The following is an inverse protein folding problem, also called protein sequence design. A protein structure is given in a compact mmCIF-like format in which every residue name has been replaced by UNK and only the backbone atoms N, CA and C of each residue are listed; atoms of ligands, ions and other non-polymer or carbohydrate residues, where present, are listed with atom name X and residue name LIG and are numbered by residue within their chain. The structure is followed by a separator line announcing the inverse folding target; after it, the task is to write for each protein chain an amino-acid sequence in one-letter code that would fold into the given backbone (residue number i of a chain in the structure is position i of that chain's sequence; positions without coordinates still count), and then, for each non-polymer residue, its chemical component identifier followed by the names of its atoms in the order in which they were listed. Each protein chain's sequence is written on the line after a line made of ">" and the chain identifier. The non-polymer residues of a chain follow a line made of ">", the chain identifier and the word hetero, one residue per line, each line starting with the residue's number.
data_IF_450455002215
#
_entry.id   IF_450455002215
#
_cell.length_a   1.000
_cell.length_b   1.000
_cell.length_c   1.000
_cell.angle_alpha   90.00
_cell.angle_beta   90.00
_cell.angle_gamma   90.00
#
_symmetry.space_group_name_H-M   'P 1'
#
loop_
_entity.id
_entity.type
_entity.pdbx_description
1 polymer ?
#
# COMPACT_ATOMS: atom_id res chain seq x y z
N UNK A 1 -24.27 -2.66 9.83
CA UNK A 1 -24.45 -4.25 11.08
C UNK A 1 -24.10 -3.98 12.39
N UNK A 2 -25.09 -4.89 12.66
CA UNK A 2 -24.77 -4.59 14.07
C UNK A 2 -24.24 -6.14 14.81
N UNK A 3 -22.80 -5.55 15.23
CA UNK A 3 -22.13 -6.98 16.24
C UNK A 3 -22.28 -6.92 16.90
N UNK A 4 -22.64 -8.19 17.27
CA UNK A 4 -22.11 -8.87 18.81
C UNK A 4 -21.26 -9.36 19.70
N UNK A 5 -20.54 -9.82 19.29
CA UNK A 5 -19.53 -10.67 19.75
C UNK A 5 -18.08 -9.76 18.86
N UNK A 6 -17.04 -9.52 19.55
CA UNK A 6 -15.99 -8.68 19.29
C UNK A 6 -14.93 -9.59 19.64
N UNK A 7 -13.72 -9.84 18.95
CA UNK A 7 -12.52 -10.54 18.84
C UNK A 7 -11.31 -10.08 18.34
N UNK A 8 -10.66 -9.79 19.85
CA UNK A 8 -9.43 -9.05 19.40
C UNK A 8 -8.13 -10.01 18.65
N UNK A 9 -7.26 -10.06 18.05
CA UNK A 9 -6.00 -10.78 17.48
C UNK A 9 -4.73 -9.85 17.91
N UNK A 10 -3.91 -10.03 18.93
CA UNK A 10 -2.89 -10.10 18.42
C UNK A 10 -1.84 -10.90 18.00
N UNK A 11 -1.08 -10.71 16.88
CA UNK A 11 -0.04 -11.57 16.09
C UNK A 11 1.25 -11.69 15.90
N UNK A 12 1.61 -13.25 16.64
CA UNK A 12 2.92 -12.68 16.17
C UNK A 12 3.26 -14.14 14.96
N UNK A 13 4.45 -14.80 14.76
CA UNK A 13 5.03 -15.43 14.03
C UNK A 13 4.58 -17.08 14.02
N UNK A 14 4.84 -17.28 15.41
CA UNK A 14 4.27 -18.87 15.44
C UNK A 14 2.86 -18.78 16.31
N UNK A 15 2.28 -17.90 16.94
CA UNK A 15 0.87 -17.85 17.52
C UNK A 15 0.30 -16.75 17.29
N UNK A 16 -1.23 -16.67 17.69
CA UNK A 16 -1.67 -15.45 17.67
C UNK A 16 -2.57 -15.31 19.52
N UNK A 17 -2.63 -14.68 20.48
CA UNK A 17 -3.97 -14.52 21.51
C UNK A 17 -4.99 -13.82 20.76
N UNK A 18 -6.11 -14.53 21.43
CA UNK A 18 -7.17 -14.20 21.17
C UNK A 18 -8.27 -13.91 22.37
N UNK A 19 -8.52 -12.85 22.14
CA UNK A 19 -9.02 -12.24 23.49
C UNK A 19 -11.10 -11.70 22.78
N UNK A 20 -11.95 -12.09 23.75
CA UNK A 20 -13.49 -11.83 23.54
C UNK A 20 -14.08 -11.38 24.19
N UNK A 21 -15.30 -10.07 23.48
CA UNK A 21 -15.89 -9.30 24.60
C UNK A 21 -17.63 -9.17 23.71
N UNK A 22 -18.39 -9.86 24.41
CA UNK A 22 -19.72 -9.95 24.55
C UNK A 22 -20.66 -8.38 24.65
N UNK A 23 -21.41 -7.95 23.40
CA UNK A 23 -21.90 -6.62 23.68
C UNK A 23 -21.50 -5.48 24.34
N UNK A 24 -21.84 -4.98 25.19
CA UNK A 24 -21.05 -3.23 26.13
C UNK A 24 -20.68 -3.91 27.24
N UNK A 25 -20.32 -5.34 27.38
CA UNK A 25 -19.60 -5.96 28.50
C UNK A 25 -17.99 -5.53 28.67
N UNK A 26 -18.05 -4.31 29.70
CA UNK A 26 -16.71 -3.89 29.92
C UNK A 26 -15.53 -5.20 29.42
N UNK A 27 -15.83 -6.61 30.36
CA UNK A 27 -15.01 -7.61 30.78
C UNK A 27 -14.67 -8.51 29.82
N UNK A 28 -13.69 -9.23 29.53
CA UNK A 28 -13.88 -10.31 28.24
C UNK A 28 -14.83 -11.45 28.84
N UNK A 29 -15.15 -11.97 27.60
CA UNK A 29 -16.20 -13.31 28.38
C UNK A 29 -15.40 -14.78 28.62
N UNK A 30 -14.30 -14.48 28.70
CA UNK A 30 -13.20 -15.67 29.41
C UNK A 30 -11.46 -15.21 28.98
N UNK A 31 -10.56 -15.53 29.88
CA UNK A 31 -9.45 -15.58 29.12
C UNK A 31 -8.75 -15.83 28.49
N UNK A 32 -8.02 -14.66 27.50
CA UNK A 32 -7.44 -14.67 26.35
C UNK A 32 -6.59 -16.03 25.69
N UNK A 33 -7.10 -16.44 24.67
CA UNK A 33 -6.63 -17.60 24.20
C UNK A 33 -5.58 -17.75 23.26
N UNK A 34 -4.47 -18.68 23.47
CA UNK A 34 -3.37 -18.66 22.50
C UNK A 34 -4.13 -19.81 21.50
N UNK A 35 -3.67 -19.60 20.12
CA UNK A 35 -3.49 -19.99 18.90
C UNK A 35 -2.69 -20.47 18.19
N UNK A 36 -1.93 -21.54 17.56
CA UNK A 36 -1.08 -21.08 16.52
C UNK A 36 -1.63 -20.78 15.33
N UNK A 37 -0.42 -20.32 15.14
CA UNK A 37 -0.78 -19.22 13.43
C UNK A 37 -0.41 -19.92 12.41
N UNK A 38 -1.33 -21.24 12.52
CA UNK A 38 -1.11 -21.66 11.22
C UNK A 38 -2.95 -22.36 10.77
N UNK A 39 -3.36 -22.87 9.97
CA UNK A 39 -4.45 -23.99 9.48
C UNK A 39 -5.52 -24.35 10.69
N UNK A 40 -4.29 -25.11 11.47
CA UNK A 40 -4.84 -25.97 12.70
C UNK A 40 -5.37 -24.85 14.22
N UNK A 41 -4.50 -23.50 14.16
CA UNK A 41 -5.05 -22.69 14.88
C UNK A 41 -6.33 -21.78 14.64
N UNK A 42 -6.32 -21.70 12.90
CA UNK A 42 -7.70 -20.73 12.44
C UNK A 42 -8.53 -21.33 12.74
N UNK A 43 -8.67 -22.86 12.56
CA UNK A 43 -10.11 -24.08 12.66
C UNK A 43 -10.23 -24.09 14.72
N UNK A 44 -9.11 -23.84 15.21
CA UNK A 44 -9.76 -23.80 16.48
C UNK A 44 -9.93 -22.83 16.69
N UNK A 45 -9.53 -21.37 16.27
CA UNK A 45 -9.97 -19.98 16.82
C UNK A 45 -11.80 -20.31 16.81
N UNK A 46 -12.09 -20.36 14.89
CA UNK A 46 -13.33 -21.02 14.59
C UNK A 46 -14.30 -21.62 15.62
N UNK A 47 -13.69 -22.87 15.91
CA UNK A 47 -14.77 -23.77 16.98
C UNK A 47 -15.07 -23.14 18.26
N UNK A 48 -13.93 -22.14 18.88
CA UNK A 48 -13.78 -21.59 19.74
C UNK A 48 -14.87 -20.33 20.21
N UNK A 49 -14.69 -19.69 18.49
CA UNK A 49 -16.24 -18.56 18.78
C UNK A 49 -17.45 -19.27 18.51
N UNK A 50 -17.56 -20.10 17.84
CA UNK A 50 -18.91 -20.84 18.23
C UNK A 50 -19.18 -21.10 19.50
N UNK A 51 -18.51 -21.56 20.17
CA UNK A 51 -18.14 -21.81 21.84
C UNK A 51 -18.96 -20.74 22.76
N UNK A 52 -18.51 -19.36 22.43
CA UNK A 52 -18.97 -18.27 23.16
C UNK A 52 -19.89 -17.39 22.52
N UNK A 53 -20.04 -17.88 21.59
CA UNK A 53 -21.40 -17.53 20.31
C UNK A 53 -22.75 -17.35 21.08
N UNK A 54 -23.90 -16.36 21.70
CA UNK A 54 -25.65 -16.77 22.26
C UNK A 54 -25.51 -17.61 21.24
N UNK A 55 -26.82 -18.23 21.69
CA UNK A 55 -28.01 -19.46 21.09
C UNK A 55 -28.39 -18.51 19.60
N UNK A 56 -28.44 -17.00 20.27
CA UNK A 56 -29.32 -15.98 19.05
C UNK A 56 -28.87 -15.75 18.28
N UNK A 57 -27.45 -15.65 18.43
CA UNK A 57 -26.27 -15.26 17.41
C UNK A 57 -25.58 -16.17 16.28
N UNK A 58 -25.45 -15.47 15.40
CA UNK A 58 -24.50 -16.25 14.29
C UNK A 58 -23.27 -15.62 14.01
N UNK A 59 -22.89 -16.79 13.34
CA UNK A 59 -21.25 -16.00 12.83
C UNK A 59 -21.37 -14.77 12.09
N UNK A 60 -22.24 -14.22 11.54
CA UNK A 60 -22.17 -12.87 10.69
C UNK A 60 -22.44 -11.72 11.55
N UNK A 61 -23.05 -11.82 13.07
CA UNK A 61 -22.86 -11.30 14.30
C UNK A 61 -21.45 -10.83 15.07
N UNK A 62 -19.93 -12.06 14.24
CA UNK A 62 -18.96 -11.65 14.97
C UNK A 62 -18.19 -10.85 14.33
N UNK A 63 -17.30 -9.70 15.06
CA UNK A 63 -16.27 -9.02 14.34
C UNK A 63 -14.95 -9.14 15.14
N UNK A 64 -14.16 -9.81 14.10
CA UNK A 64 -12.65 -10.42 14.45
C UNK A 64 -11.80 -9.49 13.82
N UNK A 65 -11.43 -8.29 14.68
CA UNK A 65 -9.95 -7.80 14.80
C UNK A 65 -8.28 -7.74 14.74
N UNK A 66 -7.91 -7.43 14.16
CA UNK A 66 -6.40 -7.39 14.18
C UNK A 66 -5.42 -6.87 13.63
N UNK A 67 -4.05 -6.86 14.64
CA UNK A 67 -2.82 -5.55 13.91
C UNK A 67 -2.70 -6.07 12.31
N UNK A 68 -2.81 -5.49 11.69
CA UNK A 68 -1.85 -5.76 9.95
C UNK A 68 -0.44 -5.74 10.43
N UNK A 69 -0.32 -6.76 10.16
CA UNK A 69 1.35 -7.48 10.75
C UNK A 69 2.03 -8.12 10.09
N UNK A 70 2.10 -7.78 8.55
CA UNK A 70 2.38 -8.12 7.30
C UNK A 70 2.15 -9.59 6.91
N UNK A 71 3.25 -10.06 6.56
CA UNK A 71 3.09 -12.02 6.31
C UNK A 71 2.46 -12.55 7.50
N UNK A 72 2.52 -12.39 8.78
CA UNK A 72 1.69 -13.06 9.72
C UNK A 72 0.12 -12.98 9.93
N UNK A 73 -0.36 -11.69 9.47
CA UNK A 73 -1.82 -11.68 9.28
C UNK A 73 -2.37 -11.69 7.94
N UNK A 74 -1.83 -12.95 7.21
CA UNK A 74 -2.13 -13.16 6.17
C UNK A 74 -3.26 -14.57 6.18
N UNK A 75 -3.03 -15.19 6.79
CA UNK A 75 -3.81 -16.83 6.87
C UNK A 75 -4.85 -16.91 7.59
N UNK A 76 -5.06 -16.08 8.41
CA UNK A 76 -6.33 -15.96 9.89
C UNK A 76 -7.38 -15.15 8.68
N UNK A 77 -7.33 -13.91 8.20
CA UNK A 77 -8.03 -13.53 7.69
C UNK A 77 -9.06 -14.59 6.30
N UNK A 78 -8.39 -15.11 5.31
CA UNK A 78 -8.89 -15.86 4.80
C UNK A 78 -9.50 -16.84 5.28
N UNK A 79 -9.05 -17.54 6.59
CA UNK A 79 -9.87 -18.63 6.81
C UNK A 79 -10.95 -18.33 8.02
N UNK A 80 -10.92 -17.14 8.27
CA UNK A 80 -12.02 -16.33 8.51
C UNK A 80 -13.38 -15.99 7.92
N UNK A 81 -13.03 -15.56 6.25
CA UNK A 81 -13.67 -15.30 5.29
C UNK A 81 -14.10 -16.41 4.81
N UNK A 82 -13.57 -17.54 4.38
CA UNK A 82 -14.15 -19.17 4.22
C UNK A 82 -14.88 -19.34 5.25
N UNK A 83 -14.88 -18.97 6.47
CA UNK A 83 -15.69 -19.49 7.60
C UNK A 83 -16.92 -18.53 7.40
N UNK A 84 -16.98 -17.06 7.09
CA UNK A 84 -18.15 -16.20 7.41
C UNK A 84 -18.13 -15.47 8.19
N UNK A 85 -16.83 -15.51 8.87
CA UNK A 85 -16.85 -14.53 9.95
C UNK A 85 -16.20 -12.97 9.27
N UNK A 86 -16.52 -11.88 9.69
CA UNK A 86 -16.09 -10.87 9.54
C UNK A 86 -14.54 -10.56 10.00
N UNK A 87 -13.53 -10.12 9.03
CA UNK A 87 -12.46 -10.02 10.03
C UNK A 87 -11.65 -8.28 9.33
N UNK A 88 -11.39 -7.38 10.33
CA UNK A 88 -10.48 -6.40 9.76
C UNK A 88 -9.70 -6.33 10.35
N UNK A 89 -8.29 -5.84 9.55
CA UNK A 89 -6.98 -5.85 9.30
C UNK A 89 -6.97 -4.55 10.08
N UNK A 90 -6.58 -3.81 10.75
CA UNK A 90 -6.46 -2.36 11.17
C UNK A 90 -4.92 -1.63 11.42
N UNK A 91 -4.47 -0.80 11.29
CA UNK A 91 -3.20 -0.18 11.15
C UNK A 91 -2.61 -0.15 13.11
N UNK A 92 -1.76 -0.36 13.07
CA UNK A 92 -1.31 -0.23 14.57
C UNK A 92 -1.39 0.63 15.02
N UNK A 93 -1.21 1.77 14.44
CA UNK A 93 -0.81 3.68 15.13
C UNK A 93 -2.58 3.78 15.54
N UNK A 94 -3.67 3.34 14.35
CA UNK A 94 -4.71 3.57 14.30
C UNK A 94 -5.20 2.61 15.68
N UNK A 95 -5.41 1.47 16.24
CA UNK A 95 -5.40 0.77 17.21
C UNK A 95 -4.98 1.14 18.79
N UNK A 96 -3.53 1.70 18.23
CA UNK A 96 -2.68 2.46 19.96
C UNK A 96 -3.09 3.79 19.97
N UNK A 97 -3.34 4.57 19.00
CA UNK A 97 -4.03 6.05 18.80
C UNK A 97 -5.85 5.92 19.74
N UNK A 98 -6.63 4.84 19.14
CA UNK A 98 -7.55 4.53 19.49
C UNK A 98 -7.81 4.21 20.97
N UNK A 99 -7.10 3.46 21.64
CA UNK A 99 -7.15 2.29 23.11
C UNK A 99 -7.25 3.79 24.14
N UNK A 100 -6.94 5.02 23.93
CA UNK A 100 -6.65 6.24 25.40
C UNK A 100 -6.09 5.67 26.11
N UNK A 101 -5.78 4.28 26.25
CA UNK A 101 -5.02 4.27 27.38
C UNK A 101 -3.41 4.24 27.45
N UNK A 102 -2.72 4.95 28.67
CA UNK A 102 -1.32 4.64 28.68
C UNK A 102 -1.11 3.02 29.41
N UNK A 103 -0.68 2.23 28.63
CA UNK A 103 -0.31 1.09 28.83
C UNK A 103 0.92 1.10 29.73
N UNK A 104 1.18 0.67 30.88
CA UNK A 104 2.41 0.37 31.51
C UNK A 104 2.93 -1.18 31.55
N UNK A 105 1.39 -1.85 31.45
CA UNK A 105 2.26 -3.21 31.38
C UNK A 105 2.21 -3.72 29.59
N UNK A 106 2.51 -4.53 29.13
CA UNK A 106 2.65 -4.99 27.86
C UNK A 106 2.38 -6.49 28.12
N UNK A 107 1.37 -7.34 27.48
CA UNK A 107 1.20 -8.42 27.36
C UNK A 107 0.52 -8.66 26.32
N UNK A 108 1.04 -9.62 25.36
CA UNK A 108 0.18 -10.33 24.29
C UNK A 108 -1.35 -10.24 24.83
N UNK A 109 -1.89 -10.93 25.69
CA UNK A 109 -3.52 -10.96 26.39
C UNK A 109 -3.99 -9.60 26.08
N UNK A 110 -3.22 -8.68 26.79
CA UNK A 110 -3.33 -7.20 27.23
C UNK A 110 -3.85 -6.41 25.78
N UNK A 111 -2.94 -6.55 25.02
CA UNK A 111 -2.85 -6.58 23.89
C UNK A 111 -4.37 -7.07 22.71
N UNK A 112 -4.42 -7.81 23.02
CA UNK A 112 -5.41 -9.22 22.52
C UNK A 112 -6.80 -8.30 22.80
N UNK A 113 -7.07 -7.88 24.02
CA UNK A 113 -7.93 -7.06 24.53
C UNK A 113 -8.25 -5.82 24.48
N UNK A 114 -6.95 -5.10 23.81
CA UNK A 114 -7.21 -3.63 23.62
C UNK A 114 -7.87 -3.74 21.97
N UNK A 115 -7.29 -4.72 21.41
CA UNK A 115 -7.84 -4.60 19.91
C UNK A 115 -9.24 -5.10 20.01
N UNK A 116 -9.76 -5.72 20.97
CA UNK A 116 -11.18 -6.28 20.33
C UNK A 116 -12.30 -4.59 21.25
N UNK A 117 -11.29 -4.31 22.24
CA UNK A 117 -12.28 -2.50 22.81
C UNK A 117 -12.13 -2.04 21.33
N UNK A 118 -11.04 -1.93 21.01
CA UNK A 118 -10.81 -1.02 19.84
C UNK A 118 -12.14 -1.37 18.57
N UNK A 119 -11.80 -2.47 18.05
CA UNK A 119 -12.92 -3.10 17.51
C UNK A 119 -14.33 -2.80 17.40
N UNK A 120 -14.94 -3.00 19.12
CA UNK A 120 -16.03 -3.07 19.46
C UNK A 120 -16.49 -1.16 19.20
N UNK A 121 -15.54 -0.18 19.91
CA UNK A 121 -16.02 1.39 19.59
C UNK A 121 -15.59 1.57 18.51
N UNK A 122 -15.15 1.16 17.60
CA UNK A 122 -15.08 1.87 16.38
C UNK A 122 -15.69 1.00 14.52
N UNK A 123 -16.38 0.23 14.97
CA UNK A 123 -16.41 -0.59 13.94
C UNK A 123 -17.91 -0.13 13.37
N UNK A 124 -18.63 0.53 13.74
CA UNK A 124 -19.44 1.22 13.24
C UNK A 124 -19.24 2.42 12.33
N UNK A 125 -17.78 3.47 12.26
CA UNK A 125 -17.84 4.28 12.29
C UNK A 125 -16.35 3.65 11.34
N UNK A 126 -15.54 2.93 10.78
CA UNK A 126 -14.50 2.60 10.38
C UNK A 126 -13.98 1.52 9.78
N UNK A 127 -14.42 0.59 10.47
CA UNK A 127 -14.85 -1.15 9.77
C UNK A 127 -14.25 -1.11 8.89
N UNK A 128 -12.91 -1.85 7.80
CA UNK A 128 -13.08 -2.14 6.62
C UNK A 128 -12.63 -3.76 6.61
N UNK A 129 -13.58 -4.17 6.21
CA UNK A 129 -13.90 -5.78 6.28
C UNK A 129 -12.76 -6.69 5.08
N UNK A 130 -12.13 -7.27 5.55
CA UNK A 130 -11.23 -8.17 4.75
C UNK A 130 -11.80 -8.55 3.61
N UNK A 131 -11.47 -8.48 2.35
CA UNK A 131 -11.89 -9.09 1.34
C UNK A 131 -10.80 -9.58 0.30
N UNK A 132 -10.85 -11.18 0.58
CA UNK A 132 -9.50 -11.48 -0.08
C UNK A 132 -9.25 -11.14 -1.70
N UNK A 133 -8.11 -10.86 -1.85
CA UNK A 133 -7.73 -10.55 -3.28
C UNK A 133 -8.22 -11.84 -4.33
N UNK A 134 -8.07 -11.26 -5.85
CA UNK A 134 -7.95 -12.02 -6.88
C UNK A 134 -6.84 -12.87 -6.76
N UNK A 135 -6.61 -14.14 -7.26
CA UNK A 135 -5.90 -14.89 -6.96
C UNK A 135 -4.57 -14.71 -8.39
N UNK A 136 -5.03 -13.62 -8.94
CA UNK A 136 -4.33 -12.77 -10.37
C UNK A 136 -3.74 -11.48 -9.68
N UNK A 137 -4.49 -11.04 -8.69
CA UNK A 137 -3.92 -9.45 -7.93
C UNK A 137 -3.02 -10.05 -6.85
N UNK A 138 -3.33 -11.18 -6.48
CA UNK A 138 -2.24 -11.61 -5.19
C UNK A 138 -1.16 -12.20 -5.71
N UNK A 139 -1.04 -12.86 -6.82
CA UNK A 139 -0.03 -13.43 -7.82
C UNK A 139 0.97 -11.90 -8.11
N UNK A 140 -0.07 -10.93 -8.65
CA UNK A 140 0.65 -9.64 -8.98
C UNK A 140 1.53 -9.01 -8.19
N UNK A 141 0.89 -8.46 -6.87
CA UNK A 141 1.80 -8.19 -5.75
C UNK A 141 2.93 -8.70 -5.84
N UNK A 142 2.94 -10.29 -5.55
CA UNK A 142 4.43 -11.08 -5.43
C UNK A 142 5.07 -10.65 -5.93
N UNK A 143 5.27 -10.58 -7.46
CA UNK A 143 6.03 -10.28 -8.51
C UNK A 143 6.27 -8.80 -8.51
N UNK A 144 5.26 -8.26 -8.38
CA UNK A 144 6.37 -6.83 -7.63
C UNK A 144 6.96 -6.47 -6.47
N UNK A 145 6.86 -7.52 -5.71
CA UNK A 145 7.76 -7.42 -4.33
C UNK A 145 8.77 -7.93 -4.59
N UNK A 146 8.72 -9.33 -5.70
CA UNK A 146 10.16 -9.53 -5.96
C UNK A 146 10.88 -8.42 -7.02
N UNK A 147 10.32 -7.99 -7.71
CA UNK A 147 11.27 -7.06 -8.53
C UNK A 147 11.39 -5.77 -7.52
N UNK A 148 10.61 -5.16 -7.01
CA UNK A 148 11.04 -3.97 -6.00
C UNK A 148 11.92 -4.39 -5.62
N UNK A 149 12.44 -5.86 -4.67
CA UNK A 149 13.96 -6.63 -3.83
C UNK A 149 14.85 -6.28 -5.30
N UNK A 150 14.38 -6.98 -6.37
CA UNK A 150 15.49 -7.50 -7.30
C UNK A 150 15.85 -6.01 -7.45
N UNK A 151 15.28 -4.84 -7.49
CA UNK A 151 16.25 -3.39 -8.53
C UNK A 151 16.72 -2.89 -7.03
N UNK A 152 16.34 -3.16 -6.11
CA UNK A 152 17.06 -2.44 -4.88
C UNK A 152 18.51 -2.89 -4.98
N UNK A 153 18.24 -4.46 -5.06
CA UNK A 153 19.46 -5.02 -5.26
C UNK A 153 20.68 -4.43 -6.08
N UNK A 154 20.57 -4.86 -7.22
CA UNK A 154 20.75 -3.88 -8.64
C UNK A 154 21.43 -2.65 -8.31
N UNK A 155 20.67 -1.98 -7.50
CA UNK A 155 21.16 -0.15 -7.07
C UNK A 155 22.19 -0.36 -6.25
N UNK A 156 22.24 -1.31 -4.98
CA UNK A 156 23.27 -1.71 -4.36
C UNK A 156 24.32 -2.00 -5.27
N UNK A 157 24.58 -3.27 -6.47
CA UNK A 157 25.77 -3.40 -6.80
C UNK A 157 26.16 -2.60 -7.58
N UNK A 158 25.52 -1.83 -8.66
CA UNK A 158 25.74 -0.46 -9.59
C UNK A 158 26.79 0.07 -8.74
N UNK A 159 25.94 0.80 -7.20
CA UNK A 159 27.41 1.62 -6.49
C UNK A 159 28.68 0.99 -5.73
N UNK A 160 28.42 -0.36 -5.69
CA UNK A 160 29.67 -1.30 -5.42
C UNK A 160 30.84 -1.59 -6.55
N UNK A 161 30.00 -1.53 -7.36
CA UNK A 161 30.84 -1.90 -8.85
C UNK A 161 31.84 -0.01 -8.93
N UNK A 162 30.58 1.00 -9.36
CA UNK A 162 31.07 2.36 -9.25
C UNK A 162 32.39 2.38 -8.53
N UNK A 163 32.32 1.99 -7.06
CA UNK A 163 33.28 2.36 -5.84
C UNK A 163 34.60 1.47 -5.82
N UNK A 164 34.14 -0.02 -6.91
CA UNK A 164 35.78 -0.61 -7.32
C UNK A 164 35.99 -0.33 -8.22
N UNK A 165 35.71 0.28 -9.36
CA UNK A 165 36.33 1.17 -10.46
C UNK A 165 37.31 2.46 -9.97
N UNK A 166 36.37 3.38 -9.04
CA UNK A 166 37.39 4.22 -8.56
C UNK A 166 38.64 3.73 -8.34
N UNK A 167 38.44 2.23 -6.97
CA UNK A 167 39.61 2.01 -6.15
C UNK A 167 40.87 1.40 -7.27
N UNK A 168 40.33 1.05 -8.33
CA UNK A 168 40.87 0.64 -9.50
C UNK A 168 41.74 1.78 -9.82
N UNK A 169 41.53 2.83 -10.03
CA UNK A 169 41.90 3.84 -10.60
C UNK A 169 43.11 4.31 -9.82
N UNK A 170 43.09 4.43 -8.23
CA UNK A 170 43.75 4.21 -7.35
C UNK A 170 45.00 3.38 -6.84
N UNK A 171 44.59 2.53 -7.22
CA UNK A 171 45.37 1.30 -7.25
C UNK A 171 45.70 0.28 -8.79
N UNK A 172 46.29 0.80 -10.23
CA UNK A 172 46.34 0.29 -11.23
C UNK A 172 47.10 -0.97 -11.23
N UNK A 173 46.27 -2.25 -11.48
CA UNK A 173 47.14 -3.43 -12.18
C UNK A 173 46.89 -3.96 -10.54
N UNK A 174 45.76 -3.84 -9.94
CA UNK A 174 45.31 -4.12 -8.57
C UNK A 174 44.34 -5.89 -9.29
N UNK A 175 45.05 -7.05 -9.51
CA UNK A 175 44.12 -8.37 -10.01
C UNK A 175 42.98 -8.38 -8.89
N UNK A 176 43.20 -8.52 -7.92
CA UNK A 176 41.98 -8.77 -6.85
C UNK A 176 40.73 -7.58 -6.99
N UNK A 177 41.01 -6.41 -7.47
CA UNK A 177 39.70 -5.07 -7.86
C UNK A 177 39.32 -5.71 -9.02
N UNK A 178 40.22 -5.92 -10.14
CA UNK A 178 39.58 -6.55 -11.06
C UNK A 178 38.86 -7.57 -11.38
N UNK A 179 39.52 -8.94 -10.56
CA UNK A 179 37.98 -9.81 -10.24
C UNK A 179 36.83 -9.12 -9.37
N UNK A 180 37.11 -8.57 -8.59
CA UNK A 180 35.62 -8.21 -7.85
C UNK A 180 34.95 -7.28 -8.96
N UNK A 181 35.27 -6.69 -9.81
CA UNK A 181 34.46 -5.76 -10.85
C UNK A 181 34.04 -6.73 -11.92
N UNK A 182 34.49 -8.06 -12.06
CA UNK A 182 33.83 -8.95 -13.32
C UNK A 182 32.89 -9.82 -12.14
N UNK A 183 33.46 -10.25 -11.05
CA UNK A 183 31.78 -10.23 -10.29
C UNK A 183 30.95 -9.65 -10.05
N UNK A 184 31.16 -8.47 -10.21
CA UNK A 184 29.91 -7.65 -10.13
C UNK A 184 29.36 -7.52 -11.10
N UNK A 185 29.90 -7.75 -12.10
CA UNK A 185 28.87 -7.35 -13.87
C UNK A 185 28.24 -8.58 -13.69
N UNK A 186 29.09 -9.68 -13.71
CA UNK A 186 28.18 -11.56 -13.85
C UNK A 186 26.78 -11.05 -12.76
N UNK A 187 26.69 -10.57 -11.45
CA UNK A 187 25.94 -10.03 -10.80
C UNK A 187 24.72 -9.67 -11.19
N UNK A 188 25.26 -8.16 -12.07
CA UNK A 188 24.26 -7.40 -12.21
C UNK A 188 23.20 -8.03 -14.04
N UNK A 189 24.25 -8.79 -14.34
CA UNK A 189 23.66 -9.18 -15.71
C UNK A 189 22.62 -10.17 -15.29
N UNK A 190 23.11 -11.17 -14.14
CA UNK A 190 21.85 -11.69 -13.36
C UNK A 190 20.40 -11.45 -13.30
N UNK A 191 20.63 -10.28 -12.73
CA UNK A 191 19.74 -9.55 -11.95
C UNK A 191 19.12 -8.96 -12.65
N UNK A 192 19.50 -8.35 -14.02
CA UNK A 192 18.94 -7.67 -14.92
C UNK A 192 18.21 -8.84 -15.42
N UNK A 193 18.36 -10.20 -15.95
CA UNK A 193 17.74 -11.27 -16.44
C UNK A 193 16.61 -11.78 -15.54
N UNK A 194 16.73 -11.72 -14.55
CA UNK A 194 15.68 -12.12 -13.39
C UNK A 194 14.82 -11.10 -13.44
N UNK A 195 14.98 -9.52 -13.26
CA UNK A 195 14.11 -8.37 -13.32
C UNK A 195 12.81 -8.39 -14.85
N UNK A 196 13.73 -8.72 -15.96
CA UNK A 196 13.24 -9.26 -17.30
C UNK A 196 12.28 -10.16 -17.12
N UNK A 197 12.65 -11.42 -16.75
CA UNK A 197 11.85 -12.51 -16.41
C UNK A 197 10.49 -12.39 -15.73
N UNK A 198 10.72 -11.43 -14.41
CA UNK A 198 9.41 -10.50 -13.40
C UNK A 198 8.76 -9.88 -14.48
N UNK A 199 9.03 -8.62 -14.93
CA UNK A 199 8.65 -8.07 -15.93
C UNK A 199 7.51 -8.78 -16.78
N UNK A 200 7.88 -9.92 -17.32
CA UNK A 200 7.31 -10.89 -18.20
C UNK A 200 6.21 -11.12 -17.46
N UNK A 201 6.17 -11.79 -16.65
CA UNK A 201 5.19 -12.76 -16.04
C UNK A 201 4.13 -11.95 -15.52
N UNK A 202 4.66 -10.67 -14.72
CA UNK A 202 4.09 -9.78 -14.46
C UNK A 202 2.73 -8.86 -15.66
N UNK A 203 3.58 -8.71 -16.77
CA UNK A 203 3.10 -8.56 -18.18
C UNK A 203 1.63 -9.66 -18.72
N UNK A 204 2.15 -11.18 -18.29
CA UNK A 204 0.99 -11.75 -18.95
C UNK A 204 -0.02 -12.02 -17.83
N UNK A 205 0.42 -11.88 -16.11
CA UNK A 205 -0.92 -12.11 -15.38
C UNK A 205 -1.77 -10.57 -15.50
N UNK A 206 -1.70 -9.03 -16.13
CA UNK A 206 -1.81 -8.19 -16.24
C UNK A 206 -3.00 -8.68 -17.44
N UNK A 207 -2.41 -9.52 -18.70
CA UNK A 207 -3.30 -9.79 -19.67
C UNK A 207 -4.28 -10.71 -19.80
N UNK A 208 -4.03 -11.58 -18.41
CA UNK A 208 -5.14 -12.85 -18.33
C UNK A 208 -6.00 -12.38 -17.67
N UNK A 209 -6.02 -11.33 -16.94
CA UNK A 209 -7.70 -10.54 -16.25
C UNK A 209 -7.91 -9.39 -17.53
N UNK A 210 -9.33 -9.00 -17.92
CA UNK A 210 -9.80 -8.13 -18.83
C UNK A 210 -10.23 -6.83 -17.99
N UNK A 211 -10.15 -7.07 -17.10
CA UNK A 211 -10.64 -5.76 -15.84
C UNK A 211 -8.86 -4.89 -15.74
N UNK A 212 -8.21 -5.72 -14.97
CA UNK A 212 -7.34 -5.17 -14.95
C UNK A 212 -6.20 -4.75 -16.28
N UNK A 213 -6.28 -5.50 -17.31
CA UNK A 213 -6.24 -5.36 -18.87
C UNK A 213 -6.45 -3.86 -19.58
N UNK A 214 -7.34 -3.51 -19.07
CA UNK A 214 -8.39 -2.31 -19.81
C UNK A 214 -7.59 -1.11 -18.73
N UNK A 215 -7.37 -1.10 -17.31
CA UNK A 215 -7.28 -0.17 -16.17
C UNK A 215 -5.60 -0.13 -16.70
N UNK A 216 -4.60 -1.22 -17.18
CA UNK A 216 -3.26 -0.84 -17.62
C UNK A 216 -3.73 -0.38 -18.64
N UNK A 217 -4.07 -0.63 -19.73
CA UNK A 217 -4.05 0.56 -21.21
C UNK A 217 -4.48 1.27 -20.82
N UNK A 218 -5.43 1.83 -20.29
CA UNK A 218 -5.85 3.60 -19.57
C UNK A 218 -4.69 4.63 -19.09
N UNK A 219 -3.70 3.62 -17.75
CA UNK A 219 -2.70 4.28 -17.16
C UNK A 219 -1.47 4.30 -18.62
N UNK A 220 -1.32 3.33 -19.40
CA UNK A 220 -0.10 3.70 -20.15
C UNK A 220 -0.54 4.64 -21.35
N UNK A 221 -1.17 4.77 -21.42
CA UNK A 221 -2.11 5.46 -22.31
C UNK A 221 -1.62 7.41 -22.17
N UNK A 222 -1.48 7.54 -20.74
CA UNK A 222 -0.77 8.76 -20.41
C UNK A 222 0.85 9.05 -20.83
N UNK A 223 1.60 9.81 -21.62
CA UNK A 223 2.46 10.09 -22.23
C UNK A 223 3.54 10.28 -21.20
N UNK A 224 4.92 9.68 -20.63
CA UNK A 224 5.75 9.55 -19.64
C UNK A 224 5.20 8.50 -18.59
N UNK A 225 4.30 7.84 -19.15
CA UNK A 225 3.77 6.97 -17.32
C UNK A 225 4.16 5.75 -18.36
N UNK A 226 5.17 4.89 -17.73
CA UNK A 226 5.68 3.62 -18.01
C UNK A 226 4.79 2.03 -17.63
N UNK A 227 4.69 1.41 -18.29
CA UNK A 227 4.36 -0.28 -17.61
C UNK A 227 4.69 -0.60 -16.18
N UNK A 228 5.89 -0.14 -15.46
CA UNK A 228 6.30 -0.46 -14.22
C UNK A 228 5.28 0.23 -13.28
N UNK A 229 5.12 1.57 -13.74
CA UNK A 229 4.04 2.74 -12.83
C UNK A 229 2.70 2.28 -12.85
N UNK A 230 2.34 1.32 -13.87
CA UNK A 230 0.55 1.18 -14.44
C UNK A 230 0.50 -0.23 -13.29
N UNK A 231 1.66 -1.21 -13.87
CA UNK A 231 1.43 -2.48 -12.64
C UNK A 231 1.53 -1.78 -10.98
N UNK A 232 2.26 -1.11 -10.85
CA UNK A 232 2.60 -0.70 -9.45
C UNK A 232 1.39 0.08 -9.09
N UNK A 233 0.24 0.72 -9.76
CA UNK A 233 -0.54 1.21 -9.06
C UNK A 233 -1.32 0.38 -9.04
N UNK A 234 -2.61 -0.47 -9.95
CA UNK A 234 -2.82 -1.72 -9.93
C UNK A 234 -2.74 -2.59 -8.88
N UNK A 235 -1.67 -2.62 -8.72
CA UNK A 235 -1.47 -3.51 -7.51
C UNK A 235 -1.82 -2.87 -6.03
N UNK A 236 -1.22 -1.64 -5.93
CA UNK A 236 -1.69 -0.70 -4.92
C UNK A 236 -2.72 -0.32 -4.41
N UNK A 237 -3.82 -0.08 -5.43
CA UNK A 237 -4.82 0.13 -5.49
C UNK A 237 -6.07 -1.20 -5.26
N UNK A 238 -5.16 -2.53 -5.66
CA UNK A 238 -6.20 -3.26 -5.76
C UNK A 238 -7.23 -3.11 -7.47
N UNK A 239 -6.74 -2.81 -8.13
CA UNK A 239 -7.34 -2.33 -9.12
C UNK A 239 -8.32 -1.35 -9.36
N UNK A 240 -8.24 -0.37 -8.40
CA UNK A 240 -8.57 0.92 -8.06
C UNK A 240 -9.93 0.74 -6.84
N UNK A 241 -9.99 -0.19 -6.31
CA UNK A 241 -11.30 -0.40 -5.22
C UNK A 241 -11.01 -0.81 -3.70
N UNK A 242 -9.16 -0.23 -3.56
CA UNK A 242 -8.93 0.12 -2.36
C UNK A 242 -9.36 1.09 -1.65
N UNK A 243 -9.24 2.33 -2.71
CA UNK A 243 -9.68 3.82 -2.17
C UNK A 243 -11.13 4.83 -2.45
N UNK A 244 -11.41 5.04 -1.76
CA UNK A 244 -12.37 5.49 -2.05
C UNK A 244 -12.65 6.60 -2.98
N UNK A 245 -11.32 7.32 -3.11
CA UNK A 245 -11.19 8.79 -3.41
C UNK A 245 -9.77 9.12 -3.79
N UNK A 246 -9.84 10.17 -5.31
CA UNK A 246 -8.45 10.39 -5.47
C UNK A 246 -7.88 10.97 -4.48
N UNK A 247 -8.37 11.97 -3.08
CA UNK A 247 -7.53 12.48 -1.97
C UNK A 247 -7.04 11.62 -1.12
N UNK A 248 -7.48 10.55 -0.98
CA UNK A 248 -7.42 8.89 0.23
C UNK A 248 -5.85 8.50 -0.91
N UNK A 249 -6.42 8.43 -1.77
CA UNK A 249 -5.23 7.45 -2.20
C UNK A 249 -4.12 8.59 -2.12
N UNK A 250 -4.19 10.10 -2.25
CA UNK A 250 -2.79 10.86 -2.89
C UNK A 250 -2.31 11.27 -1.26
N UNK A 251 -3.41 11.21 -0.24
CA UNK A 251 -2.58 11.25 1.19
C UNK A 251 -1.52 9.70 1.47
N UNK A 252 -2.24 8.75 1.33
CA UNK A 252 -1.31 7.00 0.93
C UNK A 252 0.20 7.75 0.17
N UNK A 253 0.25 8.22 -0.98
CA UNK A 253 1.07 8.54 -1.75
C UNK A 253 1.54 9.17 -0.86
N UNK A 254 1.54 9.99 -0.21
CA UNK A 254 2.28 11.25 0.60
C UNK A 254 2.38 12.62 -0.47
N UNK A 255 1.89 12.42 -1.68
CA UNK A 255 1.66 14.14 -1.99
C UNK A 255 0.59 15.10 -1.85
N UNK A 256 -0.26 14.45 -0.82
CA UNK A 256 -1.45 15.12 -0.71
C UNK A 256 -0.59 16.36 0.48
N UNK A 257 -0.66 17.54 0.21
CA UNK A 257 -0.57 18.89 1.52
C UNK A 257 -1.22 18.48 2.68
N UNK A 258 -0.38 19.06 3.72
CA UNK A 258 -1.04 18.86 5.06
C UNK A 258 -0.65 20.26 5.69
N UNK A 259 -1.48 20.94 5.82
CA UNK A 259 -1.61 21.68 6.77
C UNK A 259 -1.20 21.99 8.23
N UNK A 260 0.06 22.57 8.93
CA UNK A 260 0.15 22.06 10.45
C UNK A 260 -0.24 23.68 10.87
N UNK A 261 -1.46 24.06 11.29
CA UNK A 261 -2.11 25.31 11.82
C UNK A 261 -1.80 25.02 13.54
N UNK A 262 -1.34 25.82 14.72
CA UNK A 262 -1.47 25.66 15.87
C UNK A 262 -1.68 27.36 16.06
N UNK A 263 -3.27 27.32 16.51
CA UNK A 263 -3.47 29.22 17.58
C UNK A 263 -2.20 30.08 16.46
N UNK A 264 -2.35 31.19 16.96
CA UNK A 264 -1.51 32.21 16.41
C UNK A 264 -0.36 32.21 15.54
N UNK A 265 0.26 31.18 17.03
CA UNK A 265 2.11 31.46 16.84
C UNK A 265 2.65 30.02 15.86
N UNK A 266 2.00 29.14 15.37
CA UNK A 266 2.69 28.05 14.58
C UNK A 266 1.89 28.18 13.01
N UNK A 267 2.37 29.24 12.43
CA UNK A 267 2.07 29.17 10.52
C UNK A 267 2.84 29.04 10.07
N UNK A 268 2.99 26.90 10.28
CA UNK A 268 4.07 26.25 9.08
C UNK A 268 3.22 26.07 7.90
N UNK A 269 3.60 25.75 7.03
CA UNK A 269 3.45 25.88 5.86
C UNK A 269 2.74 24.04 5.09
N UNK A 270 2.16 24.55 4.09
CA UNK A 270 1.91 22.76 3.73
C UNK A 270 3.18 21.66 3.95
N UNK A 271 3.42 20.82 4.40
CA UNK A 271 4.06 20.08 4.27
C UNK A 271 3.61 18.49 3.87
N UNK A 272 4.78 17.54 3.28
CA UNK A 272 4.02 16.47 3.03
C UNK A 272 4.44 14.99 4.12
N UNK A 273 3.20 14.17 4.29
CA UNK A 273 3.17 13.38 4.82
C UNK A 273 4.65 12.49 5.11
N UNK A 274 5.25 12.19 6.00
CA UNK A 274 6.20 11.65 6.55
C UNK A 274 6.20 9.88 6.52
N UNK A 275 4.77 9.55 6.25
CA UNK A 275 4.27 8.24 6.71
C UNK A 275 4.01 7.37 5.25
N UNK A 276 4.38 8.12 4.54
CA UNK A 276 4.55 7.67 2.57
C UNK A 276 5.42 6.69 2.66
N UNK A 277 5.05 5.59 1.76
CA UNK A 277 6.13 4.28 1.24
C UNK A 277 7.05 5.27 0.50
N UNK A 278 8.46 4.78 0.75
CA UNK A 278 9.11 5.49 -0.19
C UNK A 278 9.51 5.17 -1.57
N UNK A 279 8.80 3.90 -2.07
CA UNK A 279 8.56 3.17 -2.98
C UNK A 279 7.94 4.13 -4.36
N UNK A 280 6.90 4.22 -3.73
CA UNK A 280 5.71 5.00 -4.59
C UNK A 280 6.22 6.30 -5.27
N UNK A 281 6.64 6.72 -3.36
CA UNK A 281 6.96 8.31 -3.50
C UNK A 281 8.06 8.57 -4.62
N UNK A 282 9.36 7.31 -4.93
CA UNK A 282 10.26 7.56 -5.54
C UNK A 282 10.07 6.98 -6.67
N UNK A 283 8.79 6.14 -7.15
CA UNK A 283 8.08 5.64 -8.53
C UNK A 283 7.67 7.19 -9.05
N UNK A 284 6.90 7.28 -8.18
CA UNK A 284 6.05 8.76 -8.94
C UNK A 284 6.63 9.97 -9.25
N UNK A 285 8.14 10.15 -8.52
CA UNK A 285 9.09 10.80 -8.75
C UNK A 285 9.43 10.79 -10.39
N UNK A 286 9.80 9.77 -10.48
CA UNK A 286 10.42 9.25 -12.29
C UNK A 286 9.36 9.80 -12.91
N UNK A 287 8.07 9.29 -12.65
CA UNK A 287 6.83 9.20 -13.73
C UNK A 287 6.90 11.14 -13.99
N UNK A 288 6.81 11.79 -12.93
CA UNK A 288 6.58 12.89 -13.11
C UNK A 288 7.78 13.88 -13.84
N UNK A 289 8.83 13.61 -13.57
CA UNK A 289 10.30 13.89 -14.32
C UNK A 289 9.78 13.50 -16.07
N UNK A 290 9.71 12.26 -15.63
CA UNK A 290 8.88 11.89 -17.70
C UNK A 290 8.01 12.57 -18.38
N UNK A 291 7.09 12.83 -17.86
CA UNK A 291 5.96 13.21 -18.21
C UNK A 291 6.20 14.89 -18.43
N UNK A 292 6.93 15.33 -17.39
CA UNK A 292 7.16 16.80 -17.85
C UNK A 292 8.21 16.50 -19.28
N UNK A 293 8.57 15.93 -19.67
CA UNK A 293 9.56 15.34 -20.92
C UNK A 293 8.72 15.03 -21.95
N UNK A 294 7.54 14.39 -21.97
CA UNK A 294 7.06 13.39 -23.17
C UNK A 294 5.62 13.71 -23.14
N UNK A 295 5.21 14.58 -22.37
CA UNK A 295 3.31 14.83 -21.74
C UNK A 295 3.55 16.24 -22.14
N UNK A 296 3.03 17.03 -23.23
CA UNK A 296 2.45 18.34 -23.49
C UNK A 296 1.91 19.60 -22.02
N UNK A 297 0.64 18.85 -22.04
CA UNK A 297 0.00 19.22 -21.09
C UNK A 297 0.94 19.65 -19.89
N UNK A 298 1.73 18.46 -19.35
CA UNK A 298 2.48 18.28 -17.86
C UNK A 298 3.66 19.25 -18.26
N UNK A 299 3.92 19.70 -19.53
CA UNK A 299 5.35 20.74 -19.98
C UNK A 299 4.87 22.42 -19.47
N UNK A 300 3.62 22.33 -20.26
CA UNK A 300 2.49 23.81 -20.19
C UNK A 300 2.41 23.99 -19.06
N UNK A 301 1.71 22.69 -17.71
CA UNK A 301 2.07 22.81 -16.21
C UNK A 301 3.25 23.52 -15.47
N UNK A 302 4.08 22.76 -15.63
CA UNK A 302 5.60 23.03 -15.75
C UNK A 302 5.94 24.64 -15.59
N UNK A 303 5.88 25.22 -16.38
CA UNK A 303 6.32 26.25 -17.01
C UNK A 303 5.01 27.33 -16.57
N UNK A 304 4.16 27.14 -16.40
CA UNK A 304 2.89 27.81 -15.41
C UNK A 304 3.81 27.95 -14.03
N UNK A 305 3.51 26.55 -13.57
CA UNK A 305 4.16 26.99 -12.22
C UNK A 305 5.58 27.32 -12.03
N UNK A 306 6.44 27.33 -12.84
CA UNK A 306 7.94 28.49 -13.01
C UNK A 306 7.74 29.85 -13.09
N UNK A 307 6.75 29.79 -13.93
CA UNK A 307 6.10 31.40 -13.83
C UNK A 307 5.96 32.02 -12.48
N UNK A 308 4.86 31.28 -11.87
CA UNK A 308 4.51 31.60 -10.60
C UNK A 308 6.02 31.36 -9.17
N UNK A 309 6.95 31.59 -9.53
CA UNK A 309 8.10 31.30 -8.87
C UNK A 309 8.23 30.08 -7.37
N UNK A 310 7.21 29.29 -8.40
CA UNK A 310 7.33 28.01 -6.97
C UNK A 310 8.79 27.28 -7.16
N UNK A 311 9.40 26.65 -6.09
CA UNK A 311 10.15 25.95 -5.96
C UNK A 311 10.38 24.49 -6.61
N UNK A 312 11.34 23.53 -7.69
CA UNK A 312 11.52 23.39 -8.56
C UNK A 312 10.48 21.87 -7.43
N UNK A 313 11.04 21.47 -6.24
CA UNK A 313 10.33 20.70 -5.52
C UNK A 313 8.98 20.56 -5.18
N UNK A 314 8.16 21.48 -5.29
CA UNK A 314 7.11 21.84 -4.99
C UNK A 314 6.52 21.53 -6.42
N UNK A 315 7.02 21.90 -7.26
CA UNK A 315 6.50 21.55 -8.66
C UNK A 315 6.29 20.13 -9.10
N UNK A 316 7.62 19.58 -8.81
CA UNK A 316 7.11 17.74 -8.96
C UNK A 316 6.39 17.63 -8.19
N UNK A 317 6.13 17.85 -6.90
CA UNK A 317 4.49 17.11 -5.83
C UNK A 317 3.49 17.78 -6.14
N UNK A 318 3.38 18.64 -7.25
CA UNK A 318 1.94 19.33 -8.13
C UNK A 318 1.97 18.59 -9.10
N UNK A 319 2.86 17.99 -9.61
CA UNK A 319 2.58 17.05 -10.78
C UNK A 319 2.45 15.58 -10.67
N UNK A 320 3.27 14.92 -10.02
CA UNK A 320 2.72 13.87 -8.83
C UNK A 320 1.33 13.79 -8.75
N UNK A 321 0.68 14.97 -8.33
CA UNK A 321 -0.61 15.41 -7.71
C UNK A 321 -1.47 15.13 -8.53
N UNK A 322 -1.22 16.10 -10.03
CA UNK A 322 -1.92 16.27 -11.11
C UNK A 322 -2.08 14.81 -12.07
N UNK A 323 -0.97 13.69 -12.32
CA UNK A 323 -0.86 13.06 -12.89
C UNK A 323 -1.94 11.80 -11.82
N UNK A 324 -1.88 11.44 -10.53
CA UNK A 324 -2.85 10.78 -9.66
C UNK A 324 -4.53 11.36 -9.79
N UNK A 325 -4.33 12.59 -9.91
CA UNK A 325 -5.69 13.23 -10.71
C UNK A 325 -6.40 12.82 -11.44
N UNK A 326 -5.93 12.40 -12.60
CA UNK A 326 -5.53 12.75 -14.54
C UNK A 326 -5.96 10.78 -14.22
N UNK A 327 -5.32 9.61 -13.53
CA UNK A 327 -5.55 8.53 -14.04
C UNK A 327 -6.59 7.97 -13.05
N UNK A 328 -6.33 8.25 -11.84
CA UNK A 328 -8.00 8.57 -10.91
C UNK A 328 -9.25 8.51 -11.84
N UNK A 329 -9.23 9.59 -12.59
CA UNK A 329 -10.53 10.12 -13.51
C UNK A 329 -10.67 9.04 -14.67
N UNK A 330 -9.58 8.84 -15.08
CA UNK A 330 -9.51 8.36 -16.42
C UNK A 330 -9.95 6.52 -15.95
N UNK A 331 -9.73 6.32 -15.46
CA UNK A 331 -9.86 4.54 -14.70
C UNK A 331 -11.17 4.59 -14.02
N UNK A 332 -11.91 5.39 -13.54
CA UNK A 332 -13.50 6.08 -12.83
C UNK A 332 -14.54 6.01 -14.16
N UNK A 333 -14.14 6.76 -15.07
CA UNK A 333 -14.32 7.20 -16.28
C UNK A 333 -14.10 5.77 -17.37
N UNK A 334 -13.26 5.04 -17.40
CA UNK A 334 -12.83 4.28 -18.56
C UNK A 334 -12.35 4.47 -19.46
N UNK A 335 -11.76 5.76 -19.82
CA UNK A 335 -11.61 6.22 -20.73
C UNK A 335 -9.88 6.35 -20.94
N UNK A 336 -9.31 6.26 -22.11
CA UNK A 336 -8.00 6.78 -22.33
C UNK A 336 -7.51 8.21 -22.78
N UNK A 337 -6.41 8.24 -22.53
CA UNK A 337 -5.43 9.59 -22.32
C UNK A 337 -6.01 10.63 -23.57
N UNK A 338 -6.56 11.64 -23.37
CA UNK A 338 -6.75 12.70 -24.48
C UNK A 338 -6.06 14.01 -24.43
N UNK A 339 -5.15 13.92 -24.85
CA UNK A 339 -3.79 15.09 -25.08
C UNK A 339 -4.30 16.69 -24.51
N UNK A 340 -6.00 16.60 -25.69
CA UNK A 340 -6.69 17.96 -25.71
C UNK A 340 -7.92 17.87 -25.25
N UNK A 341 -8.19 17.48 -24.11
CA UNK A 341 -9.21 17.32 -23.39
C UNK A 341 -9.40 18.41 -22.80
N UNK A 342 -8.48 19.42 -22.37
CA UNK A 342 -8.31 20.67 -21.42
C UNK A 342 -8.93 21.46 -22.71
N UNK A 343 -8.68 21.20 -23.60
CA UNK A 343 -9.01 22.58 -24.76
C UNK A 343 -10.63 22.20 -24.99
N UNK A 344 -10.72 20.57 -25.35
CA UNK A 344 -12.11 20.97 -26.05
C UNK A 344 -12.98 21.40 -25.25
N UNK A 345 -12.97 20.86 -23.26
CA UNK A 345 -13.87 21.52 -22.34
C UNK A 345 -13.48 23.35 -22.19
N UNK A 346 -12.33 23.26 -22.33
CA UNK A 346 -12.49 25.30 -22.09
C UNK A 346 -13.51 25.77 -23.42
N UNK A 347 -13.71 24.95 -24.49
CA UNK A 347 -14.45 25.65 -25.54
C UNK A 347 -15.67 25.20 -25.05
N UNK A 348 -15.72 24.29 -24.41
CA UNK A 348 -17.40 23.61 -24.19
C UNK A 348 -18.13 25.15 -23.35
N UNK A 349 -16.95 25.40 -22.32
CA UNK A 349 -17.73 26.40 -21.34
C UNK A 349 -17.97 27.76 -21.89
N UNK A 350 -17.05 28.35 -23.09
CA UNK A 350 -17.51 29.34 -23.75
C UNK A 350 -18.65 29.13 -24.96
N UNK A 351 -18.94 28.32 -24.90
CA UNK A 351 -20.29 28.48 -25.70
C UNK A 351 -21.78 28.04 -25.26
N UNK A 352 -21.60 27.65 -23.96
CA UNK A 352 -22.54 27.98 -22.93
C UNK A 352 -23.12 28.71 -22.22
#
# INVERSE_FOLDING_TARGET
>A
MKKTLFIGIDFAKANFVASALLGEDPDPVCLPKSFSNDDKGAKALVSWIVKLLPETCSLSDVLVCGEHTGSYSLLLPRRLFDAGIDCWLENAVCIKNGSGRIVREKSDSADATMIAEYARTFYQKRVRLFVPESPILSELRECNDIRRRLVKEQAGLKCKKRDAEVRLKAKPGSKAIVMNIKILERQLAYIKEQIAKVDRQMYSLIRSDKKLSGIYDIIVSINGVGPVTAIALIVLTSGFTTFDSKRSLACFLGIAPFRSESGTSIQNGSHRSRQADSYYSGLLYMVAVSAMNWNPEIALYRERLLKKGKPKLVIINNIKNKLITIIWAMVKNDTLYDPDHHVKVAQQYQTA
#
